data_IF_456074226959
#
_entry.id   IF_456074226959
#
_cell.length_a   1.000
_cell.length_b   1.000
_cell.length_c   1.000
_cell.angle_alpha   90.00
_cell.angle_beta   90.00
_cell.angle_gamma   90.00
#
_symmetry.space_group_name_H-M   'P 1'
#
loop_
_entity.id
_entity.type
_entity.pdbx_description
1 polymer ?
#
# COMPACT_ATOMS: atom_id res chain seq x y z
N UNK A 1 -56.51 -22.24 -20.16
CA UNK A 1 -55.27 -22.50 -21.36
C UNK A 1 -54.01 -21.72 -21.18
N UNK A 2 -52.93 -22.08 -21.78
CA UNK A 2 -51.59 -21.52 -21.27
C UNK A 2 -50.89 -20.40 -21.74
N UNK A 3 -50.20 -19.56 -20.79
CA UNK A 3 -49.82 -18.51 -20.82
C UNK A 3 -48.20 -19.15 -21.31
N UNK A 4 -47.72 -18.25 -22.56
CA UNK A 4 -46.33 -18.46 -22.48
C UNK A 4 -45.54 -17.61 -23.98
N UNK A 5 -44.32 -16.56 -23.25
CA UNK A 5 -43.99 -15.38 -24.02
C UNK A 5 -42.99 -16.16 -25.09
N UNK A 6 -42.72 -15.63 -26.35
CA UNK A 6 -42.47 -16.14 -27.63
C UNK A 6 -40.86 -16.50 -26.78
N UNK A 7 -40.13 -17.51 -27.54
CA UNK A 7 -39.11 -18.04 -27.76
C UNK A 7 -37.87 -17.15 -28.10
N UNK A 8 -38.10 -15.95 -28.76
CA UNK A 8 -37.60 -15.23 -29.48
C UNK A 8 -35.73 -14.98 -29.11
N UNK A 9 -35.83 -15.45 -27.61
CA UNK A 9 -34.55 -14.82 -27.20
C UNK A 9 -33.13 -16.21 -27.35
N UNK A 10 -33.80 -17.39 -26.97
CA UNK A 10 -33.39 -18.63 -27.38
C UNK A 10 -32.73 -18.64 -28.92
N UNK A 11 -33.72 -17.92 -29.48
CA UNK A 11 -33.05 -18.22 -31.43
C UNK A 11 -32.28 -16.91 -31.29
N UNK A 12 -31.97 -15.37 -30.99
CA UNK A 12 -31.31 -14.61 -30.65
C UNK A 12 -29.81 -15.10 -30.35
N UNK A 13 -29.96 -15.70 -28.94
CA UNK A 13 -28.82 -16.09 -28.31
C UNK A 13 -27.97 -17.06 -29.45
N UNK A 14 -29.01 -18.41 -29.52
CA UNK A 14 -28.32 -19.52 -30.38
C UNK A 14 -27.28 -19.36 -31.69
N UNK A 15 -27.77 -17.41 -32.16
CA UNK A 15 -27.18 -17.41 -33.30
C UNK A 15 -26.23 -16.91 -32.95
N UNK A 16 -26.16 -15.72 -31.97
CA UNK A 16 -24.82 -14.98 -31.51
C UNK A 16 -24.37 -15.72 -31.04
N UNK A 17 -24.09 -17.11 -30.80
CA UNK A 17 -23.49 -18.34 -30.11
C UNK A 17 -22.84 -19.00 -31.17
N UNK A 18 -23.65 -18.86 -32.44
CA UNK A 18 -23.01 -19.76 -33.54
C UNK A 18 -22.13 -18.92 -34.79
N UNK A 19 -22.29 -17.72 -34.74
CA UNK A 19 -22.10 -16.24 -35.69
C UNK A 19 -20.34 -16.29 -34.27
N UNK A 20 -20.50 -16.46 -33.16
CA UNK A 20 -19.07 -16.71 -32.30
C UNK A 20 -18.42 -17.86 -32.83
N UNK A 21 -18.78 -19.12 -32.29
CA UNK A 21 -18.12 -19.96 -32.95
C UNK A 21 -17.81 -20.37 -34.50
N UNK A 22 -18.38 -19.73 -35.30
CA UNK A 22 -18.04 -19.64 -36.63
C UNK A 22 -16.88 -18.35 -36.75
N UNK A 23 -16.91 -17.29 -36.23
CA UNK A 23 -15.64 -16.63 -35.56
C UNK A 23 -14.57 -16.56 -35.68
N UNK A 24 -14.01 -17.92 -35.00
CA UNK A 24 -13.48 -18.54 -33.99
C UNK A 24 -12.97 -18.34 -32.86
N UNK A 25 -13.68 -17.88 -32.04
CA UNK A 25 -13.39 -17.25 -30.69
C UNK A 25 -12.31 -16.76 -30.56
N UNK A 26 -12.45 -15.49 -30.01
CA UNK A 26 -11.31 -14.51 -29.70
C UNK A 26 -10.25 -14.97 -29.04
N UNK A 27 -9.52 -15.78 -29.75
CA UNK A 27 -8.11 -15.53 -28.87
C UNK A 27 -7.51 -14.16 -28.74
N UNK A 28 -8.24 -13.86 -27.84
CA UNK A 28 -7.68 -12.46 -27.07
C UNK A 28 -6.73 -12.78 -25.81
N UNK A 29 -5.66 -14.11 -26.22
CA UNK A 29 -5.10 -14.51 -25.20
C UNK A 29 -3.37 -13.64 -24.93
N UNK A 30 -3.22 -13.33 -26.43
CA UNK A 30 -1.53 -13.11 -26.94
C UNK A 30 -1.45 -11.14 -26.75
N UNK A 31 -2.17 -10.76 -26.95
CA UNK A 31 -2.51 -8.83 -26.70
C UNK A 31 -2.52 -8.69 -25.08
N UNK A 32 -3.27 -9.64 -23.95
CA UNK A 32 -4.01 -9.24 -23.21
C UNK A 32 -2.45 -9.82 -22.06
N UNK A 33 -1.80 -10.67 -22.28
CA UNK A 33 -0.74 -11.33 -21.66
C UNK A 33 0.50 -10.22 -22.11
N UNK A 34 0.54 -9.87 -23.08
CA UNK A 34 2.07 -8.61 -23.21
C UNK A 34 1.38 -7.72 -22.50
N UNK A 35 0.37 -7.00 -22.64
CA UNK A 35 0.13 -5.47 -21.90
C UNK A 35 0.03 -6.22 -20.60
N UNK A 36 -0.39 -7.35 -20.14
CA UNK A 36 -0.73 -7.78 -18.51
C UNK A 36 0.88 -7.63 -17.86
N UNK A 37 1.80 -8.29 -18.92
CA UNK A 37 3.16 -8.26 -18.24
C UNK A 37 3.79 -6.98 -18.22
N UNK A 38 3.69 -6.12 -18.97
CA UNK A 38 4.01 -4.70 -18.88
C UNK A 38 3.79 -3.54 -18.07
N UNK A 39 2.54 -4.14 -17.43
CA UNK A 39 1.61 -3.15 -16.27
C UNK A 39 2.00 -3.49 -14.80
N UNK A 40 2.12 -5.05 -14.98
CA UNK A 40 2.80 -5.83 -13.90
C UNK A 40 4.34 -5.68 -13.25
N UNK A 41 5.03 -4.90 -14.47
CA UNK A 41 6.46 -4.42 -14.66
C UNK A 41 6.73 -3.10 -13.60
N UNK A 42 5.71 -2.34 -14.21
CA UNK A 42 5.78 -1.19 -14.01
C UNK A 42 4.88 -0.91 -12.12
N UNK A 43 4.13 -1.83 -12.10
CA UNK A 43 3.45 -1.38 -11.13
C UNK A 43 4.87 -2.43 -10.00
N UNK A 44 5.76 -3.68 -10.20
CA UNK A 44 6.63 -3.66 -8.99
C UNK A 44 7.56 -2.44 -9.14
N UNK A 45 8.10 -1.87 -10.07
CA UNK A 45 8.81 -0.83 -10.14
C UNK A 45 8.98 0.41 -9.20
N UNK A 46 7.19 0.55 -8.81
CA UNK A 46 6.92 1.44 -8.21
C UNK A 46 6.74 1.09 -6.65
N UNK A 47 6.86 -0.03 -6.31
CA UNK A 47 6.95 -0.38 -4.68
C UNK A 47 8.16 0.28 -3.96
N UNK A 48 8.04 0.62 -2.64
CA UNK A 48 9.08 1.47 -2.34
C UNK A 48 10.62 1.05 -1.64
N UNK A 49 10.07 -0.36 -1.71
CA UNK A 49 11.29 -1.36 -1.37
C UNK A 49 12.49 -1.97 -2.47
N UNK A 50 11.94 -1.86 -3.54
CA UNK A 50 12.76 -1.82 -4.61
C UNK A 50 13.42 -0.32 -5.46
N UNK A 51 12.99 0.59 -4.56
CA UNK A 51 13.75 2.27 -5.17
C UNK A 51 15.15 2.02 -4.44
N UNK A 52 15.90 2.65 -5.20
CA UNK A 52 17.81 2.69 -4.57
C UNK A 52 17.61 4.01 -3.34
N UNK A 53 18.23 3.20 -2.44
CA UNK A 53 18.67 4.36 -1.39
C UNK A 53 19.24 5.67 -1.75
N UNK A 54 18.96 6.73 -1.77
CA UNK A 54 19.27 8.12 -2.27
C UNK A 54 19.30 8.16 -0.56
N UNK A 55 20.46 9.24 -0.58
CA UNK A 55 21.70 9.67 0.30
C UNK A 55 21.03 11.23 0.78
N UNK A 56 20.23 11.49 1.94
CA UNK A 56 19.12 12.87 1.53
C UNK A 56 20.72 13.68 2.66
N UNK A 57 20.34 14.48 2.58
CA UNK A 57 21.48 15.91 3.16
C UNK A 57 20.71 16.16 4.49
N UNK A 58 21.11 16.67 5.56
CA UNK A 58 20.66 16.28 7.43
C UNK A 58 19.84 17.88 6.86
N UNK A 59 18.94 18.15 7.45
CA UNK A 59 18.20 19.52 7.35
C UNK A 59 19.04 20.52 8.41
N UNK A 60 18.72 21.69 8.42
CA UNK A 60 19.44 22.39 9.72
C UNK A 60 18.28 22.84 10.60
N UNK A 61 18.82 22.45 11.99
CA UNK A 61 17.45 22.49 13.11
C UNK A 61 18.24 23.36 14.11
N UNK A 62 17.30 24.20 14.68
CA UNK A 62 17.20 25.02 15.93
C UNK A 62 18.05 24.72 16.98
N UNK A 63 17.23 23.44 17.58
CA UNK A 63 18.12 22.77 18.68
C UNK A 63 19.08 21.57 18.24
N UNK A 64 20.23 21.73 18.82
CA UNK A 64 21.31 20.49 18.63
C UNK A 64 21.30 19.06 19.68
N UNK A 65 20.72 20.02 20.76
CA UNK A 65 21.17 18.93 21.86
C UNK A 65 20.19 17.63 22.32
N UNK A 66 19.35 18.15 21.33
CA UNK A 66 18.46 16.66 21.35
C UNK A 66 18.19 15.74 20.17
N UNK A 67 18.54 15.65 18.75
CA UNK A 67 18.85 14.24 17.68
C UNK A 67 19.84 13.72 18.84
N UNK A 68 19.73 12.21 18.50
CA UNK A 68 20.73 11.09 19.16
C UNK A 68 21.83 10.73 17.61
N UNK A 69 20.18 10.44 16.67
CA UNK A 69 20.93 9.77 15.94
C UNK A 69 20.65 10.69 14.17
N UNK A 70 21.20 10.68 13.56
CA UNK A 70 20.84 11.42 11.91
C UNK A 70 19.33 11.41 11.47
N UNK A 71 18.78 10.36 11.83
CA UNK A 71 17.25 10.49 11.56
C UNK A 71 16.50 11.46 12.26
N UNK A 72 17.08 11.96 13.26
CA UNK A 72 16.10 13.05 14.58
C UNK A 72 16.00 14.27 14.27
N UNK A 73 17.42 14.42 13.54
CA UNK A 73 17.32 15.96 12.50
C UNK A 73 16.03 16.53 11.78
N UNK A 74 15.78 15.40 11.22
CA UNK A 74 14.39 15.15 9.89
C UNK A 74 12.98 15.06 10.95
N UNK A 75 13.08 14.42 11.77
CA UNK A 75 11.51 14.37 12.82
C UNK A 75 11.70 16.21 13.57
N UNK A 76 13.27 16.44 13.58
CA UNK A 76 12.92 18.00 14.78
C UNK A 76 13.05 18.83 13.71
N UNK A 77 13.08 18.82 12.57
CA UNK A 77 13.16 20.09 11.66
C UNK A 77 11.33 20.14 11.08
N UNK A 78 10.78 18.44 11.04
CA UNK A 78 9.27 18.82 10.86
C UNK A 78 8.73 19.11 11.79
N UNK A 79 9.00 19.15 13.30
CA UNK A 79 8.22 19.77 14.67
C UNK A 79 8.61 21.02 14.36
N UNK A 80 9.97 21.54 14.15
CA UNK A 80 10.28 22.81 14.24
C UNK A 80 9.39 23.77 12.86
N UNK A 81 9.16 23.04 12.35
CA UNK A 81 8.55 23.61 11.27
C UNK A 81 7.27 24.08 11.36
N UNK A 82 6.53 23.10 11.74
CA UNK A 82 5.16 23.08 12.74
C UNK A 82 4.98 23.91 13.92
N UNK A 83 6.33 24.54 14.79
CA UNK A 83 6.13 25.32 16.27
C UNK A 83 5.88 24.32 16.86
N UNK A 84 6.10 23.23 16.66
CA UNK A 84 6.27 21.75 18.03
C UNK A 84 7.51 22.16 18.66
N UNK A 85 7.89 21.24 19.76
CA UNK A 85 8.87 21.11 20.84
C UNK A 85 9.14 19.55 20.92
N UNK A 86 9.89 18.79 20.93
CA UNK A 86 10.26 17.61 21.82
C UNK A 86 9.39 17.28 22.95
N UNK A 87 9.17 16.58 23.10
CA UNK A 87 8.17 15.68 24.67
C UNK A 87 9.61 15.45 25.31
N UNK A 88 9.86 15.73 27.11
CA UNK A 88 10.45 15.18 27.35
C UNK A 88 10.81 13.46 27.32
N UNK A 89 11.77 13.29 28.27
CA UNK A 89 12.03 11.59 27.97
C UNK A 89 11.22 11.36 29.34
N UNK A 90 10.84 10.30 29.07
CA UNK A 90 10.14 9.45 30.11
C UNK A 90 10.85 8.92 31.09
N UNK A 91 10.41 8.68 32.21
CA UNK A 91 11.26 8.18 33.34
C UNK A 91 11.16 6.50 33.31
N UNK A 92 12.68 6.18 33.79
CA UNK A 92 12.88 4.44 33.80
C UNK A 92 11.61 3.55 33.77
N UNK A 93 10.91 4.20 34.98
CA UNK A 93 9.58 3.66 35.67
C UNK A 93 8.75 3.30 34.41
N UNK A 94 8.39 4.64 34.09
CA UNK A 94 7.45 4.45 32.79
C UNK A 94 7.57 3.85 31.65
N UNK A 95 9.18 4.20 30.90
CA UNK A 95 9.52 3.45 29.95
C UNK A 95 9.02 1.88 30.28
N UNK A 96 10.04 0.95 31.45
CA UNK A 96 9.61 -0.04 31.78
C UNK A 96 7.78 -0.90 31.99
N UNK A 97 7.52 0.28 32.58
CA UNK A 97 5.97 -0.21 32.21
C UNK A 97 5.14 -0.41 30.98
N UNK A 98 5.37 0.73 29.99
CA UNK A 98 5.52 0.75 28.31
C UNK A 98 5.78 -0.79 27.81
N UNK A 99 7.36 -0.93 28.02
CA UNK A 99 7.36 -2.33 27.39
C UNK A 99 7.00 -3.64 27.87
N UNK A 100 6.82 -3.37 29.64
CA UNK A 100 5.87 -4.23 29.34
C UNK A 100 4.54 -4.79 28.92
N UNK A 101 3.85 -3.95 29.02
CA UNK A 101 2.67 -3.63 27.85
C UNK A 101 2.66 -4.01 26.62
N UNK A 102 3.74 -3.69 26.26
CA UNK A 102 3.82 -3.90 24.58
C UNK A 102 4.50 -5.32 24.11
N UNK A 103 5.38 -6.11 25.59
CA UNK A 103 5.57 -7.55 25.40
C UNK A 103 4.96 -7.81 26.15
N UNK A 104 4.10 -8.08 26.78
CA UNK A 104 3.25 -9.13 27.78
C UNK A 104 2.14 -8.84 27.45
N UNK A 105 1.29 -7.58 27.48
CA UNK A 105 0.03 -7.17 27.52
C UNK A 105 -0.26 -6.81 29.50
N UNK A 106 0.44 -6.97 30.01
CA UNK A 106 0.40 -7.14 31.23
C UNK A 106 1.19 -5.93 31.93
N UNK A 107 0.68 -5.36 33.71
CA UNK A 107 1.40 -4.58 34.12
C UNK A 107 2.59 -5.17 35.02
N UNK A 108 3.53 -4.67 34.73
CA UNK A 108 4.85 -5.03 35.48
C UNK A 108 4.57 -5.81 37.18
N UNK A 109 4.83 -6.74 37.78
CA UNK A 109 4.87 -6.88 38.81
C UNK A 109 5.90 -6.55 39.88
N UNK A 110 6.69 -5.98 39.42
CA UNK A 110 7.55 -5.23 40.14
C UNK A 110 7.51 -4.03 40.87
#
# INVERSE_FOLDING_TARGET
MPIGPPNSWLTCFSALLSLWLLSGGLDAEESRASDASEEASDAASAFWSVKPVVEIKRPNVKALDWPRQPMDFHVLAAMEAHGLTPAPQADARTLARRLHYDLTGLPPSF
#
